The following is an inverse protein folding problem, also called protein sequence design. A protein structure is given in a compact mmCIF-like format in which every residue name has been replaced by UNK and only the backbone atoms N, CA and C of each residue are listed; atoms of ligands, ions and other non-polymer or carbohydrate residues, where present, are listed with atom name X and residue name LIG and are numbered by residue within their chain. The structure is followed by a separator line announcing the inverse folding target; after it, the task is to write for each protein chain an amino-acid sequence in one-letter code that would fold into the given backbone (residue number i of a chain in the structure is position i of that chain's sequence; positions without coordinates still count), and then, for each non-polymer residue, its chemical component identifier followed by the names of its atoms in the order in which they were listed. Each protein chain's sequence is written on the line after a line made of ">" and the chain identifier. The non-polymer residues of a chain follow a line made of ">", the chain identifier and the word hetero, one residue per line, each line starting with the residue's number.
data_IF_298575472419
#
_entry.id   IF_298575472419
#
_cell.length_a   1.000
_cell.length_b   1.000
_cell.length_c   1.000
_cell.angle_alpha   90.00
_cell.angle_beta   90.00
_cell.angle_gamma   90.00
#
_symmetry.space_group_name_H-M   'P 1'
#
loop_
_entity.id
_entity.type
_entity.pdbx_description
1 polymer ?
#
# COMPACT_ATOMS: atom_id res chain seq x y z
N UNK A 1 21.65 -4.58 13.55
CA UNK A 1 20.67 -4.61 12.68
C UNK A 1 20.82 -3.93 11.63
N UNK A 2 20.89 -4.26 10.15
CA UNK A 2 20.82 -3.12 9.30
C UNK A 2 19.44 -3.23 8.83
N UNK A 3 19.01 -1.71 9.00
CA UNK A 3 18.07 -0.59 8.76
C UNK A 3 18.47 -0.83 7.00
N UNK A 4 17.40 -1.97 6.40
CA UNK A 4 18.12 -1.78 4.10
C UNK A 4 16.16 -1.07 4.24
N UNK A 5 17.63 -0.24 3.22
CA UNK A 5 16.30 0.75 2.70
C UNK A 5 16.10 0.43 1.75
N UNK A 6 14.90 0.52 1.01
CA UNK A 6 13.87 -0.16 -0.63
C UNK A 6 13.31 1.16 -1.35
N UNK A 7 13.59 0.99 -2.39
CA UNK A 7 12.84 1.74 -3.08
C UNK A 7 11.28 2.15 -3.22
N UNK A 8 10.54 2.49 -3.90
CA UNK A 8 8.85 2.28 -4.20
C UNK A 8 8.72 1.03 -5.49
N UNK A 9 8.64 0.03 -5.33
CA UNK A 9 8.37 -1.07 -6.26
C UNK A 9 9.21 -2.27 -5.69
N UNK A 10 10.15 -2.04 -4.93
CA UNK A 10 11.32 -3.06 -4.80
C UNK A 10 10.17 -4.19 -4.11
N UNK A 11 10.42 -5.24 -4.29
CA UNK A 11 10.12 -6.66 -3.70
C UNK A 11 10.42 -7.02 -2.64
N UNK A 12 9.90 -6.76 -1.35
CA UNK A 12 10.21 -7.12 0.15
C UNK A 12 10.34 -8.42 0.36
N UNK A 13 9.23 -9.08 0.10
CA UNK A 13 9.39 -10.52 0.29
C UNK A 13 8.33 -11.03 -0.61
N UNK A 14 8.48 -12.24 -0.83
CA UNK A 14 7.60 -13.45 -2.47
C UNK A 14 7.06 -14.61 -1.47
N UNK A 15 6.06 -15.10 -1.64
CA UNK A 15 5.26 -16.63 -1.78
C UNK A 15 5.56 -17.09 -2.75
N UNK A 16 5.73 -18.52 -2.49
CA UNK A 16 5.90 -19.44 -3.21
C UNK A 16 4.68 -19.10 -4.12
N UNK A 17 5.13 -18.83 -5.38
CA UNK A 17 4.13 -18.49 -6.51
C UNK A 17 3.90 -19.51 -7.85
N UNK A 18 4.12 -21.18 -7.33
CA UNK A 18 4.35 -21.95 -8.45
C UNK A 18 3.21 -22.74 -8.91
N UNK A 19 2.11 -22.64 -7.55
CA UNK A 19 0.66 -22.93 -7.67
C UNK A 19 -0.27 -21.75 -8.32
N UNK A 20 0.19 -20.47 -8.03
CA UNK A 20 -0.59 -19.20 -8.99
C UNK A 20 -0.08 -18.96 -10.57
N UNK A 21 1.31 -19.22 -10.23
CA UNK A 21 1.16 -19.40 -12.21
C UNK A 21 0.58 -20.48 -12.65
N UNK A 22 0.78 -21.51 -12.40
CA UNK A 22 -0.14 -22.56 -13.47
C UNK A 22 -1.87 -22.50 -13.43
N UNK A 23 -2.15 -21.48 -11.94
CA UNK A 23 -3.97 -21.07 -12.36
C UNK A 23 -3.88 -20.05 -13.03
N UNK A 24 -2.76 -19.12 -13.84
CA UNK A 24 -2.82 -18.30 -14.45
C UNK A 24 -2.69 -18.51 -15.78
N UNK A 25 -2.04 -19.77 -15.69
CA UNK A 25 -1.66 -20.64 -17.50
C UNK A 25 -3.07 -21.39 -17.72
N UNK A 26 -3.39 -21.91 -16.56
CA UNK A 26 -4.43 -22.43 -16.95
C UNK A 26 -6.35 -21.63 -17.47
N UNK A 27 -6.43 -20.33 -16.63
CA UNK A 27 -6.94 -19.52 -16.54
C UNK A 27 -7.01 -18.57 -18.35
N UNK A 28 -6.01 -18.37 -18.37
CA UNK A 28 -5.31 -17.61 -19.99
C UNK A 28 -5.83 -18.42 -20.84
N UNK A 29 -5.48 -20.13 -20.96
CA UNK A 29 -5.66 -20.72 -22.10
C UNK A 29 -7.20 -20.51 -21.91
N UNK A 30 -8.60 -20.79 -21.31
CA UNK A 30 -9.66 -20.59 -21.30
C UNK A 30 -10.41 -19.67 -21.79
N UNK A 31 -9.54 -18.66 -21.46
CA UNK A 31 -9.85 -17.22 -21.74
C UNK A 31 -9.92 -16.85 -23.30
N UNK A 32 -8.47 -16.95 -24.05
CA UNK A 32 -8.44 -17.46 -25.17
C UNK A 32 -9.03 -18.18 -25.70
N UNK A 33 -9.60 -19.20 -25.42
CA UNK A 33 -10.28 -20.43 -25.90
C UNK A 33 -11.93 -19.75 -26.33
N UNK A 34 -12.29 -18.69 -25.02
CA UNK A 34 -14.00 -17.91 -25.02
C UNK A 34 -13.24 -17.16 -26.22
N UNK A 35 -12.95 -16.17 -25.89
CA UNK A 35 -11.93 -15.19 -26.44
C UNK A 35 -12.70 -15.15 -28.32
N UNK A 36 -11.91 -16.16 -28.93
CA UNK A 36 -12.40 -16.98 -30.33
C UNK A 36 -13.09 -17.14 -30.22
N UNK A 37 -13.91 -17.78 -29.67
CA UNK A 37 -15.36 -18.16 -29.54
C UNK A 37 -16.22 -17.36 -30.07
N UNK A 38 -16.09 -16.38 -28.97
CA UNK A 38 -16.69 -15.17 -29.01
C UNK A 38 -17.02 -14.16 -30.03
N UNK A 39 -15.16 -14.16 -30.86
CA UNK A 39 -14.79 -13.25 -32.30
C UNK A 39 -15.94 -14.14 -33.42
N UNK A 40 -15.85 -15.30 -32.99
CA UNK A 40 -16.33 -15.83 -34.37
C UNK A 40 -17.56 -15.82 -34.74
N UNK A 41 -18.45 -16.47 -33.13
CA UNK A 41 -20.39 -15.52 -33.24
C UNK A 41 -20.44 -14.61 -33.04
N UNK A 42 -19.43 -13.31 -32.92
CA UNK A 42 -19.88 -12.39 -33.52
C UNK A 42 -20.12 -11.70 -34.74
N UNK A 43 -19.19 -12.35 -35.26
CA UNK A 43 -19.43 -12.19 -36.83
C UNK A 43 -20.12 -12.66 -37.71
N UNK A 44 -20.46 -14.03 -37.02
CA UNK A 44 -22.05 -14.83 -37.68
C UNK A 44 -23.34 -14.08 -37.10
N UNK A 45 -23.32 -13.29 -36.12
CA UNK A 45 -24.55 -12.55 -35.53
C UNK A 45 -24.30 -11.32 -36.37
N UNK A 46 -23.56 -10.36 -36.66
CA UNK A 46 -23.68 -9.55 -37.40
C UNK A 46 -23.67 -9.70 -38.93
N UNK A 47 -23.94 -10.86 -39.53
CA UNK A 47 -24.96 -11.35 -40.76
C UNK A 47 -25.79 -11.60 -40.88
N UNK A 48 -26.28 -11.75 -39.64
CA UNK A 48 -27.88 -12.16 -39.60
C UNK A 48 -27.83 -13.64 -39.60
N UNK A 49 -26.59 -14.46 -39.40
CA UNK A 49 -26.71 -15.74 -39.31
C UNK A 49 -26.54 -16.67 -38.08
N UNK A 50 -26.89 -15.77 -36.76
CA UNK A 50 -27.37 -16.51 -35.74
C UNK A 50 -28.36 -15.58 -34.37
N UNK A 51 -28.62 -16.53 -34.18
CA UNK A 51 -29.74 -15.82 -32.91
C UNK A 51 -29.27 -14.68 -31.85
N UNK A 52 -29.66 -14.01 -31.08
CA UNK A 52 -29.56 -12.73 -30.52
C UNK A 52 -29.24 -13.72 -28.99
N UNK A 53 -29.65 -14.86 -28.65
CA UNK A 53 -29.49 -15.76 -27.22
C UNK A 53 -28.24 -16.43 -27.46
N UNK A 54 -28.06 -16.93 -29.06
CA UNK A 54 -25.99 -17.25 -29.00
C UNK A 54 -25.08 -17.03 -29.21
N UNK A 55 -25.35 -15.21 -29.13
CA UNK A 55 -24.71 -14.26 -29.32
C UNK A 55 -24.16 -13.73 -27.57
N UNK A 56 -25.61 -13.48 -26.72
CA UNK A 56 -25.23 -13.25 -25.39
C UNK A 56 -24.70 -14.30 -24.59
N UNK A 57 -25.09 -15.44 -25.00
CA UNK A 57 -24.24 -16.98 -24.69
C UNK A 57 -22.92 -16.80 -24.88
N UNK A 58 -22.28 -16.36 -25.65
CA UNK A 58 -21.18 -16.68 -26.33
C UNK A 58 -20.47 -15.30 -25.33
N UNK A 59 -21.01 -13.97 -25.54
CA UNK A 59 -20.57 -12.73 -24.71
C UNK A 59 -20.49 -13.20 -23.29
N UNK A 60 -21.35 -13.86 -22.41
CA UNK A 60 -21.45 -13.95 -21.38
C UNK A 60 -19.79 -14.99 -21.00
N UNK A 61 -20.22 -16.29 -21.78
CA UNK A 61 -18.88 -16.98 -21.34
C UNK A 61 -17.79 -16.45 -21.25
N UNK A 62 -17.38 -15.08 -22.62
CA UNK A 62 -16.05 -14.98 -22.40
C UNK A 62 -16.14 -13.99 -21.23
N UNK A 63 -16.87 -13.26 -21.02
CA UNK A 63 -16.89 -11.93 -19.66
C UNK A 63 -16.31 -12.99 -18.51
N UNK A 64 -16.75 -14.30 -18.58
CA UNK A 64 -16.72 -14.78 -17.46
C UNK A 64 -15.02 -15.23 -17.14
N UNK A 65 -14.63 -15.62 -18.21
CA UNK A 65 -13.45 -16.45 -18.88
C UNK A 65 -12.29 -15.20 -18.65
N UNK A 66 -12.50 -14.01 -19.10
CA UNK A 66 -11.87 -12.99 -18.97
C UNK A 66 -11.47 -12.61 -17.39
N UNK A 67 -12.31 -12.68 -16.79
CA UNK A 67 -12.63 -12.38 -15.06
C UNK A 67 -12.06 -13.00 -14.60
N UNK A 68 -11.96 -14.33 -14.71
CA UNK A 68 -11.30 -15.74 -14.17
C UNK A 68 -9.86 -15.63 -14.14
N UNK A 69 -9.39 -15.11 -15.99
CA UNK A 69 -7.76 -14.76 -16.11
C UNK A 69 -7.39 -13.93 -14.90
N UNK A 70 -8.13 -12.35 -15.34
CA UNK A 70 -8.06 -10.97 -14.81
C UNK A 70 -7.93 -11.38 -13.24
N UNK A 71 -8.19 -12.25 -12.44
CA UNK A 71 -8.58 -12.58 -11.08
C UNK A 71 -7.18 -13.46 -11.30
N UNK A 72 -6.42 -14.48 -11.67
CA UNK A 72 -5.65 -15.04 -11.43
C UNK A 72 -4.29 -14.35 -11.70
N UNK A 73 -4.24 -13.32 -12.35
CA UNK A 73 -3.31 -12.69 -13.09
C UNK A 73 -3.11 -11.73 -11.54
N UNK A 74 -3.94 -11.14 -11.13
CA UNK A 74 -3.97 -10.35 -9.81
C UNK A 74 -3.14 -11.75 -8.42
N UNK A 75 -3.88 -12.39 -8.46
CA UNK A 75 -3.69 -13.81 -7.40
C UNK A 75 -2.28 -14.19 -7.66
N UNK A 76 -1.42 -14.07 -8.60
CA UNK A 76 0.22 -14.18 -8.85
C UNK A 76 0.82 -12.87 -8.74
N UNK A 77 0.25 -11.64 -9.25
CA UNK A 77 1.12 -10.78 -8.54
C UNK A 77 1.18 -10.18 -6.95
N UNK A 78 0.08 -10.45 -6.56
CA UNK A 78 -0.09 -10.47 -4.79
C UNK A 78 0.90 -11.45 -4.06
N UNK A 79 1.39 -12.84 -4.61
CA UNK A 79 2.83 -12.93 -4.51
C UNK A 79 3.62 -12.20 -4.28
N UNK A 80 3.80 -11.45 -4.90
CA UNK A 80 5.02 -10.46 -4.26
C UNK A 80 4.13 -9.34 -3.41
N UNK A 81 5.09 -8.93 -2.16
CA UNK A 81 5.03 -7.91 -1.33
C UNK A 81 5.84 -6.92 -1.77
N UNK A 82 5.39 -5.94 -2.20
CA UNK A 82 6.09 -4.75 -3.40
C UNK A 82 6.34 -3.62 -1.87
N UNK A 83 7.07 -2.58 -2.05
CA UNK A 83 7.19 -1.53 -1.53
C UNK A 83 6.26 -0.22 -1.76
N UNK A 84 5.50 0.43 -0.96
CA UNK A 84 4.57 0.93 -1.56
C UNK A 84 4.74 2.55 -1.82
N UNK A 85 6.17 2.66 -1.23
CA UNK A 85 6.66 4.43 -1.11
C UNK A 85 8.30 3.60 -0.98
N UNK A 86 9.28 4.99 -0.92
CA UNK A 86 10.66 4.97 -0.29
C UNK A 86 10.53 4.78 0.91
N UNK A 87 11.53 3.45 1.36
CA UNK A 87 11.46 3.53 2.93
C UNK A 87 12.55 2.95 3.70
N UNK A 88 12.16 2.15 4.76
CA UNK A 88 12.93 1.36 5.15
C UNK A 88 12.30 0.06 5.91
N UNK A 89 13.05 -1.25 6.29
CA UNK A 89 12.63 -1.90 6.55
C UNK A 89 12.84 -2.42 8.17
N UNK A 90 12.34 -1.84 9.14
CA UNK A 90 11.77 -2.02 10.65
C UNK A 90 12.39 -3.32 10.66
N UNK A 91 11.20 -3.43 10.97
CA UNK A 91 11.25 -5.22 11.94
C UNK A 91 10.68 -6.39 11.12
N UNK A 92 11.37 -7.21 10.65
CA UNK A 92 10.91 -8.47 9.71
C UNK A 92 10.52 -9.81 10.91
N UNK A 93 9.04 -10.09 11.19
CA UNK A 93 8.36 -10.94 11.82
C UNK A 93 8.07 -12.26 11.30
N UNK A 94 8.99 -12.72 10.21
CA UNK A 94 8.77 -13.66 9.66
C UNK A 94 10.56 -14.40 9.26
N UNK A 95 10.51 -15.58 9.32
CA UNK A 95 11.86 -16.50 8.46
C UNK A 95 11.59 -16.93 7.49
N UNK A 96 12.90 -17.15 6.59
CA UNK A 96 12.64 -17.22 5.44
C UNK A 96 11.70 -19.25 5.21
N UNK A 97 11.06 -19.25 4.55
CA UNK A 97 10.58 -20.57 4.25
C UNK A 97 9.61 -20.81 5.68
N UNK A 98 9.06 -19.88 5.76
CA UNK A 98 7.93 -19.86 7.01
C UNK A 98 6.14 -20.21 6.55
N UNK A 99 5.79 -20.55 6.34
CA UNK A 99 4.43 -20.86 6.39
C UNK A 99 3.55 -19.49 6.88
N UNK A 100 2.88 -18.70 6.04
CA UNK A 100 2.41 -17.62 6.46
C UNK A 100 0.80 -17.82 6.31
N UNK A 101 0.32 -16.97 7.07
CA UNK A 101 -1.41 -16.70 6.83
C UNK A 101 -2.12 -15.42 6.67
N UNK A 102 -2.89 -15.61 5.54
CA UNK A 102 -3.69 -14.44 5.53
C UNK A 102 -3.62 -13.72 6.83
N UNK A 103 -3.17 -12.04 6.11
CA UNK A 103 -3.36 -11.15 7.79
C UNK A 103 -2.53 -11.32 8.02
N UNK A 104 -1.57 -12.19 8.57
CA UNK A 104 -0.26 -12.16 9.44
C UNK A 104 0.83 -10.71 8.73
N UNK A 105 1.08 -10.00 9.85
CA UNK A 105 2.41 -8.76 9.86
C UNK A 105 3.54 -9.93 9.61
N UNK A 106 4.14 -9.98 8.35
CA UNK A 106 5.25 -10.15 7.72
C UNK A 106 7.10 -9.34 7.94
N UNK A 107 6.22 -8.30 7.94
CA UNK A 107 7.26 -6.97 7.55
C UNK A 107 6.91 -5.41 8.35
N UNK A 108 7.72 -5.04 9.07
CA UNK A 108 7.55 -3.19 9.59
C UNK A 108 7.96 -2.44 8.58
N UNK A 109 7.34 -1.65 7.71
CA UNK A 109 7.93 -1.02 6.75
C UNK A 109 7.63 0.31 7.22
N UNK A 110 8.32 1.50 7.37
CA UNK A 110 8.85 2.72 7.53
C UNK A 110 9.22 3.94 6.65
N UNK A 111 8.29 4.74 6.85
CA UNK A 111 8.56 6.00 5.78
C UNK A 111 9.14 6.89 6.73
N UNK A 112 10.53 7.51 6.73
CA UNK A 112 11.29 8.22 7.98
C UNK A 112 11.22 9.66 6.93
N UNK A 113 11.04 9.59 5.91
CA UNK A 113 11.25 11.10 5.17
C UNK A 113 10.72 12.67 6.04
N UNK A 114 9.41 12.22 6.90
CA UNK A 114 9.12 12.44 7.98
C UNK A 114 9.26 12.19 9.33
N UNK A 115 9.72 13.16 10.55
CA UNK A 115 9.19 12.54 11.56
C UNK A 115 7.92 13.42 12.16
N UNK A 116 7.23 12.88 12.85
CA UNK A 116 6.13 12.82 13.49
C UNK A 116 6.76 13.22 15.18
N UNK A 117 6.32 14.75 15.67
CA UNK A 117 6.68 14.73 16.93
C UNK A 117 5.24 15.45 17.85
N UNK A 118 5.25 14.77 18.61
CA UNK A 118 4.18 14.85 19.64
C UNK A 118 4.49 15.69 20.87
N UNK A 119 4.49 16.72 21.27
CA UNK A 119 4.93 17.64 22.37
C UNK A 119 3.53 18.14 23.24
N UNK A 120 3.27 18.58 24.76
CA UNK A 120 2.65 18.32 25.53
C UNK A 120 2.72 19.98 25.76
N UNK A 121 1.86 20.80 25.53
CA UNK A 121 2.08 22.06 25.40
C UNK A 121 0.91 22.38 26.59
N UNK A 122 1.21 23.79 27.08
CA UNK A 122 0.15 24.48 28.09
C UNK A 122 -1.28 25.14 26.94
N UNK A 123 -2.07 25.53 28.01
CA UNK A 123 -3.12 26.18 27.39
C UNK A 123 -2.54 27.33 27.02
N UNK A 124 -1.77 27.98 27.53
CA UNK A 124 -1.49 29.63 27.10
C UNK A 124 -1.02 29.36 25.39
N UNK A 125 0.00 27.85 25.89
CA UNK A 125 0.66 27.64 23.97
C UNK A 125 -0.44 27.57 23.21
N UNK A 126 -1.49 26.68 23.34
CA UNK A 126 -2.44 26.19 22.52
C UNK A 126 -3.61 26.89 22.28
N UNK A 127 -3.68 28.24 22.71
CA UNK A 127 -4.79 29.34 22.21
C UNK A 127 -4.05 29.71 21.49
N UNK A 128 -2.66 30.22 21.60
CA UNK A 128 -2.07 30.98 20.27
C UNK A 128 -1.11 30.01 18.87
N UNK A 129 -1.80 28.70 19.56
CA UNK A 129 -0.82 27.50 18.08
C UNK A 129 -1.87 27.92 16.93
N UNK A 130 -2.89 28.93 16.66
CA UNK A 130 -3.27 29.21 15.33
C UNK A 130 -2.16 30.35 14.56
N UNK A 131 -1.34 30.61 15.52
CA UNK A 131 -0.24 31.91 15.05
C UNK A 131 0.94 31.12 14.87
N UNK A 132 1.06 29.69 15.86
CA UNK A 132 2.58 28.69 15.75
C UNK A 132 2.47 28.27 14.38
N UNK A 133 3.33 28.72 13.62
CA UNK A 133 3.51 27.67 11.97
C UNK A 133 4.63 26.91 12.08
N UNK A 134 5.77 27.34 13.06
CA UNK A 134 6.24 26.95 13.13
C UNK A 134 7.48 26.83 14.45
N UNK A 135 8.02 24.84 14.95
CA UNK A 135 8.87 24.74 16.43
C UNK A 135 10.28 24.71 16.24
N UNK A 136 10.96 25.08 16.50
CA UNK A 136 12.26 24.76 17.21
C UNK A 136 12.76 23.84 17.83
N UNK A 137 12.99 22.61 16.78
CA UNK A 137 13.23 21.00 17.59
C UNK A 137 14.83 20.51 17.87
N UNK A 138 15.16 20.43 19.12
CA UNK A 138 16.46 20.42 19.50
C UNK A 138 16.52 19.11 20.07
N UNK A 139 17.61 18.52 19.34
CA UNK A 139 17.35 16.76 20.34
C UNK A 139 19.14 16.46 21.01
N UNK A 140 18.89 16.28 22.04
CA UNK A 140 20.11 15.99 23.07
C UNK A 140 21.40 15.46 22.21
N UNK A 141 21.30 14.98 21.74
CA UNK A 141 22.66 14.05 20.78
C UNK A 141 22.97 15.07 19.91
N UNK A 142 22.61 16.44 19.78
CA UNK A 142 22.81 17.54 18.79
C UNK A 142 22.35 18.77 19.29
N UNK A 143 22.72 19.05 20.26
CA UNK A 143 22.35 20.27 20.96
C UNK A 143 22.12 22.08 20.67
N UNK A 144 23.70 21.82 19.91
CA UNK A 144 23.91 23.08 19.17
C UNK A 144 22.82 23.31 17.65
N UNK A 145 22.55 22.14 17.11
CA UNK A 145 21.48 22.09 16.00
C UNK A 145 19.96 22.22 16.43
N UNK A 146 19.14 23.37 15.59
CA UNK A 146 17.91 23.62 15.66
C UNK A 146 17.31 23.37 14.38
N UNK A 147 16.48 22.40 14.42
CA UNK A 147 15.45 21.87 12.98
C UNK A 147 14.23 22.40 13.06
N UNK A 148 14.03 23.17 12.27
CA UNK A 148 12.67 24.14 11.79
C UNK A 148 11.84 22.77 11.87
N UNK A 149 10.62 22.26 12.69
CA UNK A 149 9.38 21.68 12.40
C UNK A 149 8.14 22.36 12.21
N UNK A 150 7.17 21.84 10.93
CA UNK A 150 5.96 22.95 11.00
C UNK A 150 4.97 22.25 12.02
N UNK A 151 4.09 23.00 12.78
CA UNK A 151 2.95 22.70 13.50
C UNK A 151 1.80 22.66 12.35
N UNK A 152 0.82 21.12 12.14
CA UNK A 152 -0.12 20.24 12.03
C UNK A 152 -1.16 20.49 12.51
N UNK A 153 -0.95 20.29 13.73
CA UNK A 153 -2.45 20.22 14.63
C UNK A 153 -1.74 20.41 16.01
N UNK A 154 -2.84 21.30 16.51
CA UNK A 154 -2.83 21.21 18.25
C UNK A 154 -4.17 20.84 19.04
N UNK A 155 -4.23 19.90 19.35
CA UNK A 155 -5.72 19.32 20.06
C UNK A 155 -6.38 20.69 20.42
N UNK A 156 -7.78 20.49 20.28
CA UNK A 156 -8.52 20.84 20.82
C UNK A 156 -9.11 20.76 22.59
N UNK A 157 -8.81 19.25 23.11
CA UNK A 157 -9.37 18.22 23.91
C UNK A 157 -8.18 18.16 25.25
N UNK A 158 -7.86 18.62 25.96
CA UNK A 158 -7.33 17.72 27.17
C UNK A 158 -6.69 16.76 27.08
N UNK A 159 -5.76 15.98 27.59
CA UNK A 159 -5.31 14.72 28.04
C UNK A 159 -6.11 14.91 29.31
N UNK A 160 -6.56 13.37 29.39
CA UNK A 160 -7.66 12.67 31.00
C UNK A 160 -7.17 13.24 32.66
N UNK A 161 -5.72 13.60 32.12
CA UNK A 161 -5.03 13.52 33.18
C UNK A 161 -3.98 14.97 33.42
N UNK A 162 -3.97 15.88 32.60
CA UNK A 162 -3.07 17.05 32.20
C UNK A 162 -3.83 17.76 31.72
N UNK A 163 -4.05 18.99 32.27
CA UNK A 163 -4.26 20.44 31.74
C UNK A 163 -3.43 20.98 30.57
N UNK A 164 -2.97 19.68 29.73
CA UNK A 164 -2.03 19.80 28.44
C UNK A 164 -2.58 19.32 27.24
N UNK A 165 -2.71 20.11 26.39
CA UNK A 165 -2.67 20.00 24.94
C UNK A 165 -2.11 19.38 24.41
N UNK A 166 -1.74 18.46 23.04
CA UNK A 166 -1.18 17.93 22.71
C UNK A 166 -1.11 18.78 20.95
N UNK A 167 0.30 19.29 21.02
CA UNK A 167 0.67 19.62 19.71
C UNK A 167 1.07 18.78 18.38
N UNK A 168 0.93 18.58 17.77
CA UNK A 168 1.42 17.77 16.30
C UNK A 168 2.69 18.35 15.81
N UNK A 169 3.63 18.21 15.54
CA UNK A 169 4.77 18.88 14.13
C UNK A 169 5.34 18.12 13.37
N UNK A 170 5.39 18.19 12.10
CA UNK A 170 6.07 17.18 11.35
C UNK A 170 7.85 18.51 10.96
N UNK A 171 8.47 17.27 11.15
CA UNK A 171 10.53 17.91 10.98
C UNK A 171 10.44 17.02 9.64
N UNK A 172 11.07 17.37 8.37
CA UNK A 172 11.57 16.76 7.52
C UNK A 172 12.95 16.22 7.67
N UNK A 173 12.92 15.07 7.62
CA UNK A 173 14.44 13.98 7.33
C UNK A 173 14.70 13.71 5.85
N UNK A 174 15.44 14.62 5.33
CA UNK A 174 15.69 14.96 4.30
C UNK A 174 16.88 13.75 4.07
N UNK A 175 17.72 13.58 5.27
CA UNK A 175 19.52 12.56 4.94
C UNK A 175 18.61 11.34 5.71
N UNK A 176 17.60 10.64 6.74
CA UNK A 176 17.30 9.55 6.93
C UNK A 176 18.06 9.24 8.31
N UNK A 177 18.22 10.39 8.81
CA UNK A 177 19.85 10.47 10.23
C UNK A 177 18.50 10.62 11.33
#
# INVERSE_FOLDING_TARGET
>A
MTISKCIRGDIIAEIDSRDFRIRKERAEAIYHQAKAEFERIKVLYEKNNLSASAYEKARADYTSAKTAYETAVNELEDTKLIAPFDGYIGEVYIEKYQDVKATQSVVSFIDITQLKIEAYVTQEIAFQAKEIKEVGIRFDVRPEAVYPAKVVEVSKSTTRNNLSFLMTALLPNKQGE
#
